data_IF_413207857827
#
_entry.id   IF_413207857827
#
_cell.length_a   1.000
_cell.length_b   1.000
_cell.length_c   1.000
_cell.angle_alpha   90.00
_cell.angle_beta   90.00
_cell.angle_gamma   90.00
#
_symmetry.space_group_name_H-M   'P 1'
#
loop_
_entity.id
_entity.type
_entity.pdbx_description
1 polymer ?
#
# COMPACT_ATOMS: atom_id res chain seq x y z
N UNK A 1 27.11 -4.39 24.60
CA UNK A 1 26.52 -3.33 24.60
C UNK A 1 26.22 -3.18 22.66
N UNK A 2 24.66 -3.53 22.08
CA UNK A 2 24.25 -2.95 21.06
C UNK A 2 24.65 -1.33 20.71
N UNK A 3 25.08 -1.50 19.74
CA UNK A 3 25.43 0.18 19.05
C UNK A 3 23.66 0.39 18.72
N UNK A 4 23.28 1.75 19.25
CA UNK A 4 22.40 2.37 18.38
C UNK A 4 22.16 2.13 17.17
N UNK A 5 20.75 1.42 16.88
CA UNK A 5 20.87 1.76 15.33
C UNK A 5 20.25 3.10 15.17
N UNK A 6 21.24 3.50 13.92
CA UNK A 6 21.71 4.65 13.18
C UNK A 6 20.19 5.44 12.86
N UNK A 7 19.23 4.42 12.12
CA UNK A 7 17.76 5.44 11.97
C UNK A 7 16.75 5.91 12.64
N UNK A 8 16.91 6.95 12.77
CA UNK A 8 15.58 7.94 13.46
C UNK A 8 13.65 6.97 13.09
N UNK A 9 13.58 6.96 11.09
CA UNK A 9 12.73 6.39 10.65
C UNK A 9 12.99 4.94 9.99
N UNK A 10 12.07 4.63 10.33
CA UNK A 10 12.13 3.07 9.56
C UNK A 10 10.47 3.01 8.79
N UNK A 11 10.73 3.07 7.38
CA UNK A 11 9.47 2.60 6.41
C UNK A 11 9.02 1.39 5.89
N UNK A 12 8.14 0.80 6.33
CA UNK A 12 7.52 -0.28 5.69
C UNK A 12 6.52 -0.05 4.52
N UNK A 13 6.96 -1.19 3.43
CA UNK A 13 6.15 -1.34 2.65
C UNK A 13 5.00 -1.79 2.95
N UNK A 14 3.75 -1.73 2.05
CA UNK A 14 2.24 -2.57 2.61
C UNK A 14 2.38 -3.81 2.12
N UNK A 15 2.04 -3.92 0.71
CA UNK A 15 1.86 -5.38 -0.11
C UNK A 15 3.23 -6.08 -0.10
N UNK A 16 2.94 -7.65 -0.35
CA UNK A 16 4.00 -8.14 -0.14
C UNK A 16 5.49 -8.12 1.16
N UNK A 17 4.49 -7.11 2.08
CA UNK A 17 5.70 -6.50 3.45
C UNK A 17 5.03 -7.16 4.70
N UNK A 18 3.82 -6.30 4.88
CA UNK A 18 3.43 -6.03 6.06
C UNK A 18 2.03 -7.11 5.85
N UNK A 19 1.33 -7.18 4.76
CA UNK A 19 0.62 -7.77 4.13
C UNK A 19 1.25 -9.02 2.98
N UNK A 20 0.79 -10.45 3.00
CA UNK A 20 1.29 -11.54 2.19
C UNK A 20 0.62 -11.10 0.54
N UNK A 21 -1.04 -10.27 0.42
CA UNK A 21 -1.25 -9.72 -0.54
C UNK A 21 -0.86 -8.28 -1.50
N UNK A 22 -0.97 -8.50 -2.95
CA UNK A 22 -0.89 -7.47 -3.39
C UNK A 22 -1.99 -6.97 -3.86
N UNK A 23 -2.59 -5.94 -3.20
CA UNK A 23 -3.67 -5.30 -3.06
C UNK A 23 -4.01 -4.83 -4.76
N UNK A 24 -3.88 -4.50 -5.71
CA UNK A 24 -4.24 -4.25 -6.83
C UNK A 24 -5.25 -5.76 -7.56
N UNK A 25 -4.07 -6.73 -7.22
CA UNK A 25 -4.44 -7.78 -8.00
C UNK A 25 -5.62 -8.75 -6.57
N UNK A 26 -5.60 -8.38 -5.66
CA UNK A 26 -7.11 -9.00 -5.07
C UNK A 26 -8.51 -8.27 -4.80
N UNK A 27 -8.31 -6.80 -5.46
CA UNK A 27 -9.40 -6.15 -6.22
C UNK A 27 -9.68 -6.72 -7.45
N UNK A 28 -8.75 -6.90 -8.15
CA UNK A 28 -8.97 -7.39 -9.53
C UNK A 28 -8.99 -9.11 -9.41
N UNK A 29 -9.77 -9.71 -8.30
CA UNK A 29 -9.60 -11.50 -8.30
C UNK A 29 -10.00 -12.02 -9.29
N UNK A 30 -9.98 -12.54 -10.08
CA UNK A 30 -10.60 -13.56 -11.53
C UNK A 30 -10.04 -12.59 -12.97
N UNK A 31 -9.43 -11.41 -12.88
CA UNK A 31 -8.79 -11.00 -13.50
C UNK A 31 -7.51 -11.28 -14.40
N UNK A 32 -7.57 -11.61 -15.88
CA UNK A 32 -6.35 -12.14 -15.80
C UNK A 32 -5.01 -10.99 -16.37
N UNK A 33 -6.19 -9.49 -17.28
CA UNK A 33 -5.51 -8.62 -17.73
C UNK A 33 -5.07 -8.14 -16.67
N UNK A 34 -5.57 -8.04 -15.59
CA UNK A 34 -5.13 -7.31 -14.41
C UNK A 34 -3.33 -7.26 -14.49
N UNK A 35 -3.45 -9.16 -13.49
CA UNK A 35 -2.31 -9.78 -13.28
C UNK A 35 -1.50 -9.57 -14.32
N UNK A 36 -1.68 -9.62 -15.70
CA UNK A 36 -0.86 -9.69 -16.80
C UNK A 36 0.42 -8.28 -16.85
N UNK A 37 -1.09 -7.37 -16.72
CA UNK A 37 0.14 -5.28 -16.58
C UNK A 37 1.31 -5.39 -15.08
N UNK A 38 0.42 -6.39 -14.37
CA UNK A 38 1.14 -6.28 -12.82
C UNK A 38 2.16 -6.64 -12.99
N UNK A 39 2.26 -8.12 -13.63
CA UNK A 39 3.42 -8.81 -14.11
C UNK A 39 5.07 -7.84 -15.37
N UNK A 40 3.71 -7.28 -16.05
CA UNK A 40 4.71 -6.40 -16.88
C UNK A 40 5.67 -5.44 -16.49
N UNK A 41 4.68 -4.70 -15.31
CA UNK A 41 5.74 -3.94 -14.50
C UNK A 41 6.49 -3.90 -13.54
N UNK A 42 6.47 -4.82 -13.21
CA UNK A 42 7.62 -5.30 -12.14
C UNK A 42 8.23 -6.61 -12.74
N UNK A 43 8.26 -6.36 -14.01
CA UNK A 43 9.34 -7.35 -14.86
C UNK A 43 10.30 -5.88 -15.58
N UNK A 44 9.56 -4.49 -15.35
CA UNK A 44 10.33 -3.58 -16.21
C UNK A 44 10.05 -3.23 -17.39
N UNK A 45 8.41 -3.93 -18.34
CA UNK A 45 8.45 -4.30 -19.57
C UNK A 45 7.76 -3.00 -19.96
N UNK A 46 7.06 -2.45 -19.26
CA UNK A 46 6.12 -1.41 -19.00
C UNK A 46 6.46 -0.60 -17.92
N UNK A 47 6.46 1.02 -17.94
CA UNK A 47 6.04 1.79 -17.33
C UNK A 47 5.37 1.89 -16.09
N UNK A 48 5.43 1.90 -14.72
CA UNK A 48 4.71 1.97 -13.43
C UNK A 48 3.56 2.77 -13.30
N UNK A 49 4.01 4.34 -13.97
CA UNK A 49 2.89 5.14 -14.37
C UNK A 49 2.29 4.95 -15.43
N UNK A 50 2.26 4.18 -16.44
CA UNK A 50 1.27 3.92 -17.55
C UNK A 50 0.38 2.83 -17.09
N UNK A 51 0.86 2.22 -16.05
CA UNK A 51 0.42 0.54 -15.76
C UNK A 51 -0.34 0.87 -14.98
N UNK A 52 0.20 1.89 -13.32
CA UNK A 52 -0.89 2.15 -12.37
C UNK A 52 -2.57 2.87 -13.17
N UNK A 53 -2.46 3.41 -13.52
CA UNK A 53 -3.87 4.31 -13.82
C UNK A 53 -4.59 3.28 -14.32
N UNK A 54 -3.67 2.38 -15.39
CA UNK A 54 -4.46 1.48 -16.74
C UNK A 54 -4.92 0.24 -15.62
N UNK A 55 -4.78 -0.32 -14.51
CA UNK A 55 -4.80 -1.18 -13.77
C UNK A 55 -6.36 -0.44 -12.92
N UNK A 56 -6.08 0.86 -12.20
CA UNK A 56 -7.12 1.38 -11.70
C UNK A 56 -8.45 1.41 -12.69
N UNK A 57 -8.09 1.92 -14.01
CA UNK A 57 -9.27 2.23 -14.74
C UNK A 57 -9.89 0.48 -15.28
N UNK A 58 -9.36 -0.47 -15.29
CA UNK A 58 -9.65 -2.11 -15.72
C UNK A 58 -10.56 -2.10 -14.36
N UNK A 59 -9.72 -2.23 -13.07
CA UNK A 59 -10.38 -2.46 -11.72
C UNK A 59 -12.00 -1.64 -11.29
N UNK A 60 -11.87 -0.52 -11.42
CA UNK A 60 -12.93 0.43 -10.86
C UNK A 60 -13.25 0.01 -9.69
N UNK A 61 -12.59 0.12 -8.64
CA UNK A 61 -12.88 -0.56 -7.31
C UNK A 61 -14.00 0.08 -6.44
N UNK A 62 -15.14 -0.36 -6.06
CA UNK A 62 -15.78 0.61 -5.16
C UNK A 62 -15.54 0.86 -3.81
N UNK A 63 -15.90 1.86 -3.03
CA UNK A 63 -15.83 2.19 -1.93
C UNK A 63 -15.48 1.23 -0.94
N UNK A 64 -16.60 -0.14 -1.26
CA UNK A 64 -17.03 -1.21 -0.62
C UNK A 64 -15.55 -2.33 -0.85
N UNK A 65 -15.21 -2.47 -1.51
CA UNK A 65 -14.59 -3.30 -2.17
C UNK A 65 -12.80 -2.60 -1.67
N UNK A 66 -12.68 -1.15 -1.33
CA UNK A 66 -11.50 -1.51 -0.71
C UNK A 66 -11.45 -1.46 0.73
N UNK A 67 -12.44 -1.03 1.59
CA UNK A 67 -12.60 -1.47 2.48
C UNK A 67 -12.64 -2.67 2.76
N UNK A 68 -13.17 -3.72 2.01
CA UNK A 68 -12.90 -5.17 1.94
C UNK A 68 -11.35 -5.58 2.52
N UNK A 69 -10.76 -4.56 1.30
CA UNK A 69 -9.91 -4.87 1.01
C UNK A 69 -8.33 -4.36 2.11
N UNK A 70 -9.12 -3.57 2.50
CA UNK A 70 -8.53 -3.42 4.16
C UNK A 70 -8.42 -4.04 5.22
N UNK A 71 -9.73 -5.21 4.84
CA UNK A 71 -10.03 -5.96 6.00
C UNK A 71 -8.92 -7.43 5.54
N UNK A 72 -8.84 -7.48 4.44
CA UNK A 72 -8.21 -8.72 3.58
C UNK A 72 -6.56 -8.79 4.29
N UNK A 73 -5.90 -7.57 3.94
CA UNK A 73 -4.88 -6.98 4.86
C UNK A 73 -4.43 -7.21 5.88
N UNK A 74 -5.61 -7.08 6.91
CA UNK A 74 -5.79 -7.33 8.47
C UNK A 74 -5.94 -8.89 8.65
N UNK A 75 -6.05 -9.47 7.79
CA UNK A 75 -6.86 -10.86 7.92
C UNK A 75 -4.99 -11.87 7.74
N UNK A 76 -4.17 -11.05 6.80
CA UNK A 76 -3.02 -11.74 5.68
C UNK A 76 -1.67 -11.04 6.16
N UNK A 77 -1.60 -10.71 7.51
CA UNK A 77 -1.01 -9.82 8.39
C UNK A 77 0.34 -10.64 8.04
N UNK A 78 2.01 -10.54 7.49
CA UNK A 78 2.84 -11.29 7.87
C UNK A 78 3.26 -11.36 9.20
N UNK A 79 3.52 -12.64 10.02
CA UNK A 79 3.29 -13.26 11.00
C UNK A 79 4.03 -12.72 12.47
N UNK A 80 5.35 -11.99 11.49
CA UNK A 80 6.05 -11.14 12.30
C UNK A 80 5.81 -9.46 12.40
N UNK A 81 4.87 -9.08 11.63
CA UNK A 81 4.98 -7.96 10.83
C UNK A 81 4.58 -6.69 12.46
N UNK A 82 3.77 -7.26 13.51
CA UNK A 82 3.26 -6.66 14.22
C UNK A 82 4.33 -6.52 15.44
N UNK A 83 5.06 -7.97 15.94
CA UNK A 83 6.10 -7.66 16.92
C UNK A 83 7.37 -6.83 16.86
N UNK A 84 7.43 -6.81 15.12
CA UNK A 84 8.79 -6.15 14.56
C UNK A 84 8.52 -4.65 14.66
N UNK A 85 7.11 -4.07 14.29
CA UNK A 85 7.05 -2.83 14.37
C UNK A 85 6.79 -2.10 16.13
N UNK A 86 6.35 -3.14 16.85
CA UNK A 86 6.00 -2.57 18.44
C UNK A 86 7.82 -2.90 18.65
N UNK A 87 8.34 -3.57 18.27
CA UNK A 87 9.85 -3.62 18.78
C UNK A 87 10.85 -2.36 18.47
N UNK A 88 10.62 -1.44 17.43
CA UNK A 88 10.66 -0.63 16.49
C UNK A 88 10.92 0.09 17.54
N UNK A 89 9.52 0.76 17.20
CA UNK A 89 8.81 1.88 18.39
C UNK A 89 9.31 2.24 20.17
N UNK A 90 9.58 0.74 20.55
CA UNK A 90 10.01 0.67 21.55
C UNK A 90 11.47 0.93 22.34
N UNK A 91 12.13 0.79 20.90
CA UNK A 91 13.44 1.36 21.03
C UNK A 91 13.66 2.68 20.50
N UNK A 92 12.40 3.54 20.36
CA UNK A 92 12.19 5.02 20.12
C UNK A 92 11.92 4.89 18.67
N UNK A 93 11.81 4.46 17.98
CA UNK A 93 11.90 4.72 15.91
C UNK A 93 10.38 4.90 15.93
N UNK A 94 10.70 5.80 14.50
CA UNK A 94 9.73 6.29 14.47
C UNK A 94 9.02 5.67 12.90
N UNK A 95 7.97 4.58 13.24
CA UNK A 95 7.70 3.56 12.09
C UNK A 95 6.63 4.45 11.09
N UNK A 96 6.78 4.08 9.57
CA UNK A 96 5.83 4.11 9.01
C UNK A 96 5.40 3.64 8.02
N UNK A 97 4.41 3.55 7.44
CA UNK A 97 3.68 3.07 5.92
C UNK A 97 3.85 3.71 4.84
N UNK A 98 4.79 3.17 3.43
CA UNK A 98 4.40 3.70 2.66
C UNK A 98 4.56 2.80 1.70
N UNK A 99 3.66 3.11 0.61
CA UNK A 99 2.75 1.90 -0.23
C UNK A 99 2.64 2.88 -1.52
N UNK A 100 2.34 2.23 -2.87
CA UNK A 100 1.73 2.62 -3.60
C UNK A 100 -0.07 1.67 -3.69
N UNK A 101 -0.15 1.20 -2.27
CA UNK A 101 -1.86 0.43 -2.58
C UNK A 101 -2.71 1.93 -2.67
N UNK A 102 -3.93 1.60 -2.08
CA UNK A 102 -4.91 2.37 -1.80
C UNK A 102 -4.71 3.07 -0.83
N UNK A 103 -4.82 4.63 -0.25
CA UNK A 103 -4.72 4.98 1.10
C UNK A 103 -5.64 4.29 2.00
N UNK A 104 -7.20 4.22 1.62
CA UNK A 104 -7.64 3.49 2.53
C UNK A 104 -7.92 2.22 3.32
N UNK A 105 -7.34 1.87 2.37
CA UNK A 105 -7.05 0.24 2.54
C UNK A 105 -5.82 -0.18 3.50
N UNK A 106 -4.62 0.49 2.94
CA UNK A 106 -3.20 0.90 4.03
C UNK A 106 -3.32 1.38 5.54
N UNK A 107 -4.39 2.59 5.75
CA UNK A 107 -4.56 2.86 6.76
C UNK A 107 -5.17 1.68 7.82
N UNK A 108 -5.98 1.31 7.05
CA UNK A 108 -6.62 0.17 8.08
C UNK A 108 -5.89 -0.99 8.61
N UNK A 109 -4.63 -1.28 7.29
CA UNK A 109 -3.64 -2.21 8.00
C UNK A 109 -2.51 -1.27 9.21
N UNK A 110 -2.42 -0.42 8.67
CA UNK A 110 -1.64 0.60 9.97
C UNK A 110 -2.01 0.68 11.13
N UNK A 111 -3.31 1.50 11.23
CA UNK A 111 -4.09 1.32 12.32
C UNK A 111 -3.94 -0.22 13.15
N UNK A 112 -4.56 -1.35 12.51
CA UNK A 112 -4.21 -2.65 13.33
C UNK A 112 -2.31 -2.92 13.29
N UNK A 113 -1.71 -1.98 12.98
CA UNK A 113 -0.33 -2.43 13.30
C UNK A 113 -0.11 -0.97 14.36
N UNK A 114 -0.46 -0.15 15.28
CA UNK A 114 -0.17 1.07 15.72
C UNK A 114 0.51 1.69 15.07
N UNK A 115 0.29 2.05 13.51
CA UNK A 115 0.89 3.47 13.29
C UNK A 115 0.07 4.26 13.06
N UNK A 116 0.75 5.34 13.40
CA UNK A 116 -0.53 6.27 13.60
C UNK A 116 -0.57 7.13 12.18
N UNK A 117 -2.41 7.64 11.39
CA UNK A 117 -2.01 7.68 10.43
C UNK A 117 -1.50 9.02 9.47
N UNK A 118 -0.74 9.87 10.46
CA UNK A 118 0.34 11.08 9.82
C UNK A 118 0.93 10.41 9.58
N UNK A 119 1.79 8.73 9.82
CA UNK A 119 2.74 8.31 9.27
C UNK A 119 2.43 6.92 8.24
N UNK A 120 1.45 7.02 7.76
CA UNK A 120 1.04 6.77 6.50
C UNK A 120 0.72 7.30 4.89
N UNK A 121 1.96 7.32 4.10
CA UNK A 121 1.68 7.34 2.70
C UNK A 121 1.16 6.65 1.64
N UNK A 122 0.01 6.72 1.43
CA UNK A 122 -0.45 5.69 0.45
C UNK A 122 -1.04 6.56 -0.53
N UNK A 123 -2.00 5.63 -1.86
CA UNK A 123 -2.34 6.68 -2.87
C UNK A 123 -3.89 6.95 -2.59
N UNK A 124 -4.39 8.25 -2.67
CA UNK A 124 -5.60 8.89 -2.38
C UNK A 124 -6.21 8.21 -3.70
N UNK A 125 -7.93 7.91 -3.18
CA UNK A 125 -8.66 7.30 -3.99
C UNK A 125 -10.43 8.07 -3.09
N UNK A 126 -10.63 8.62 -4.91
CA UNK A 126 -12.20 9.16 -4.14
C UNK A 126 -13.32 8.24 -5.44
N UNK A 127 -14.31 8.51 -4.22
CA UNK A 127 -15.67 7.96 -4.87
C UNK A 127 -16.88 8.91 -5.39
N UNK A 128 -17.68 8.34 -6.03
CA UNK A 128 -19.03 9.08 -6.37
C UNK A 128 -19.43 8.89 -4.93
N UNK A 129 -21.14 9.34 -4.85
CA UNK A 129 -22.20 8.88 -4.07
C UNK A 129 -22.54 7.99 -4.48
N UNK A 130 -22.52 7.40 -5.13
CA UNK A 130 -22.88 5.94 -4.86
C UNK A 130 -21.67 4.82 -5.06
N UNK A 131 -20.87 5.01 -4.44
CA UNK A 131 -19.20 4.63 -4.12
C UNK A 131 -18.40 3.83 -5.06
N UNK A 132 -19.04 4.46 -6.08
CA UNK A 132 -18.29 3.78 -7.31
C UNK A 132 -16.69 4.41 -7.85
N UNK A 133 -16.08 3.87 -8.39
CA UNK A 133 -14.74 4.19 -8.47
C UNK A 133 -14.65 5.89 -9.43
N UNK A 134 -13.77 6.57 -8.73
CA UNK A 134 -14.29 8.68 -9.57
C UNK A 134 -12.56 8.61 -9.84
N UNK A 135 -12.04 9.00 -9.18
CA UNK A 135 -10.53 9.17 -9.40
C UNK A 135 -9.16 8.71 -8.54
N UNK A 136 -8.30 8.75 -8.69
CA UNK A 136 -6.68 8.69 -7.52
C UNK A 136 -6.47 9.84 -7.80
N UNK A 137 -5.52 10.36 -6.57
CA UNK A 137 -4.13 11.54 -6.75
C UNK A 137 -3.02 10.62 -7.56
N UNK A 138 -3.52 11.47 -9.01
CA UNK A 138 -1.93 11.27 -10.01
C UNK A 138 -0.88 11.97 -9.90
N UNK A 139 -0.82 12.88 -8.86
CA UNK A 139 0.01 13.52 -8.21
C UNK A 139 1.06 13.22 -7.55
N UNK A 140 0.40 11.70 -6.70
CA UNK A 140 1.57 11.09 -5.84
C UNK A 140 2.55 10.80 -6.50
N UNK A 141 3.73 11.13 -5.64
CA UNK A 141 4.95 10.33 -6.41
C UNK A 141 4.13 8.73 -6.06
N UNK A 142 4.18 8.25 -5.42
CA UNK A 142 3.85 6.53 -5.43
C UNK A 142 2.94 5.94 -7.01
N UNK A 143 3.07 6.90 -7.22
CA UNK A 143 1.85 5.88 -8.80
C UNK A 143 3.22 5.90 -9.78
N UNK A 144 4.71 6.25 -9.32
CA UNK A 144 5.73 6.18 -10.27
C UNK A 144 6.58 5.49 -9.82
N UNK A 145 7.44 5.45 -10.71
CA UNK A 145 8.58 4.16 -10.26
C UNK A 145 9.46 4.88 -9.55
N UNK A 146 9.96 4.67 -7.99
CA UNK A 146 11.32 5.51 -7.45
C UNK A 146 10.43 6.43 -6.28
N UNK A 147 9.20 6.14 -6.85
CA UNK A 147 8.38 7.60 -5.86
C UNK A 147 8.29 7.69 -4.73
N UNK A 148 9.03 6.52 -3.90
CA UNK A 148 8.95 6.14 -2.45
C UNK A 148 9.98 7.38 -1.85
N UNK A 149 11.24 7.17 -2.68
CA UNK A 149 12.37 8.08 -2.60
C UNK A 149 12.07 9.29 -2.53
N UNK A 150 11.03 10.18 -2.94
CA UNK A 150 10.61 11.64 -2.90
C UNK A 150 10.11 11.59 -1.72
N UNK A 151 9.71 10.70 -0.77
CA UNK A 151 9.15 11.09 0.45
C UNK A 151 9.45 10.31 1.53
N UNK A 152 10.86 10.16 1.81
CA UNK A 152 12.15 10.12 2.77
C UNK A 152 12.70 10.96 2.84
#
# INVERSE_FOLDING_TARGET
>A
MKAPLRYADVYFDCDSTLSTLEGIDELARGRRDVAELTQAAMDGRVKLEDVYRRRLELVQPTRTQVERLGRSYCHTQVTDAGPTLAALQAVGKRVHVISGGLEPAVKKLAAALHVPEERVHAVAISFDRAGDYEAFDAESPLVRAGGKLALL
#
